data_IF_872954879430
#
_entry.id   IF_872954879430
#
_cell.length_a   1.000
_cell.length_b   1.000
_cell.length_c   1.000
_cell.angle_alpha   90.00
_cell.angle_beta   90.00
_cell.angle_gamma   90.00
#
_symmetry.space_group_name_H-M   'P 1'
#
loop_
_entity.id
_entity.type
_entity.pdbx_description
1 polymer ?
#
# COMPACT_ATOMS: atom_id res chain seq x y z
N UNK A 1 -17.22 -15.26 20.08
CA UNK A 1 -17.27 -15.03 18.28
C UNK A 1 -18.97 -14.66 17.99
N UNK A 2 -18.72 -13.80 17.54
CA UNK A 2 -19.61 -13.28 16.91
C UNK A 2 -19.62 -12.78 14.98
N UNK A 3 -20.85 -13.84 14.41
CA UNK A 3 -20.66 -13.38 13.22
C UNK A 3 -22.07 -13.02 12.70
N UNK A 4 -21.59 -12.41 11.33
CA UNK A 4 -22.48 -11.53 11.17
C UNK A 4 -22.50 -11.89 9.24
N UNK A 5 -23.52 -12.33 8.54
CA UNK A 5 -23.96 -12.16 6.73
C UNK A 5 -24.66 -11.25 6.97
N UNK A 6 -23.86 -10.34 5.76
CA UNK A 6 -24.27 -9.33 4.95
C UNK A 6 -24.60 -9.93 3.39
N UNK A 7 -25.62 -9.60 3.02
CA UNK A 7 -26.00 -9.95 1.84
C UNK A 7 -25.79 -8.72 0.80
N UNK A 8 -24.83 -9.27 -0.40
CA UNK A 8 -24.56 -8.41 -1.39
C UNK A 8 -25.73 -8.32 -2.59
N UNK A 9 -25.89 -7.05 -3.10
CA UNK A 9 -27.07 -7.15 -4.26
C UNK A 9 -25.93 -6.60 -5.14
N UNK A 10 -25.90 -7.60 -6.49
CA UNK A 10 -25.32 -6.31 -7.83
C UNK A 10 -26.14 -6.22 -9.10
N UNK A 11 -26.10 -4.78 -8.93
CA UNK A 11 -26.87 -3.98 -9.83
C UNK A 11 -26.97 -4.67 -11.18
N UNK A 12 -27.82 -4.93 -11.91
CA UNK A 12 -27.87 -5.38 -13.39
C UNK A 12 -27.07 -5.10 -14.51
N UNK A 13 -26.73 -4.04 -13.92
CA UNK A 13 -25.73 -2.99 -15.15
C UNK A 13 -24.78 -2.82 -14.55
N UNK A 14 -24.41 -3.05 -13.67
CA UNK A 14 -23.08 -3.16 -13.08
C UNK A 14 -21.77 -3.56 -14.30
N UNK A 15 -20.79 -2.93 -14.51
CA UNK A 15 -19.55 -2.76 -15.34
C UNK A 15 -19.12 -4.49 -14.86
N UNK A 16 -18.52 -5.43 -15.49
CA UNK A 16 -17.51 -6.34 -15.12
C UNK A 16 -16.06 -5.85 -14.58
N UNK A 17 -15.95 -6.34 -13.74
CA UNK A 17 -14.68 -6.33 -12.90
C UNK A 17 -14.47 -6.59 -11.43
N UNK A 18 -13.56 -5.70 -10.72
CA UNK A 18 -12.95 -6.18 -9.24
C UNK A 18 -13.88 -5.14 -8.60
N UNK A 19 -14.69 -5.33 -7.39
CA UNK A 19 -14.89 -4.39 -6.79
C UNK A 19 -14.90 -4.56 -5.13
N UNK A 20 -13.78 -3.69 -4.58
CA UNK A 20 -13.83 -3.52 -3.21
C UNK A 20 -15.33 -3.49 -2.56
N UNK A 21 -15.55 -4.32 -1.44
CA UNK A 21 -16.66 -4.41 -0.23
C UNK A 21 -15.64 -3.96 0.77
N UNK A 22 -15.83 -2.83 1.22
CA UNK A 22 -15.57 -2.47 3.00
C UNK A 22 -16.66 -3.29 3.90
N UNK A 23 -16.21 -3.73 4.67
CA UNK A 23 -16.93 -4.21 6.18
C UNK A 23 -16.02 -3.17 7.04
N UNK A 24 -17.26 -2.92 7.93
CA UNK A 24 -16.66 -2.01 9.38
C UNK A 24 -17.76 -2.81 10.67
N UNK A 25 -17.00 -3.18 11.55
CA UNK A 25 -17.66 -3.55 12.74
C UNK A 25 -17.45 -1.93 14.41
N UNK A 26 -18.20 -1.69 14.03
CA UNK A 26 -18.58 -0.37 15.36
C UNK A 26 -18.81 -1.13 16.58
N UNK A 27 -18.45 -0.68 17.46
CA UNK A 27 -18.80 -1.20 19.09
C UNK A 27 -19.85 -0.31 19.63
N UNK A 28 -20.69 -0.18 19.96
CA UNK A 28 -21.31 0.84 20.54
C UNK A 28 -21.67 0.85 21.34
N UNK A 29 -21.03 0.29 23.01
CA UNK A 29 -21.18 0.03 24.42
C UNK A 29 -20.94 1.36 24.70
N UNK A 30 -21.82 1.52 25.12
CA UNK A 30 -21.62 3.22 25.66
C UNK A 30 -21.18 3.00 27.04
N UNK A 31 -21.18 2.06 27.64
CA UNK A 31 -20.48 1.50 28.53
C UNK A 31 -18.91 1.71 28.82
N UNK A 32 -18.49 1.46 27.55
CA UNK A 32 -16.76 1.85 27.27
C UNK A 32 -16.32 2.89 26.56
N UNK A 33 -15.36 3.30 27.33
CA UNK A 33 -14.94 4.81 27.07
C UNK A 33 -14.52 4.92 25.70
N UNK A 34 -14.92 6.26 25.12
CA UNK A 34 -14.68 5.73 23.18
C UNK A 34 -13.65 6.08 22.94
N UNK A 35 -12.02 6.37 23.80
CA UNK A 35 -11.21 5.81 23.54
C UNK A 35 -10.74 4.68 23.16
N UNK A 36 -11.69 3.77 23.91
CA UNK A 36 -11.73 2.09 23.52
C UNK A 36 -12.19 1.48 22.69
N UNK A 37 -13.16 2.48 21.97
CA UNK A 37 -14.06 1.87 21.27
C UNK A 37 -13.29 1.30 19.61
N UNK A 38 -12.96 0.10 19.61
CA UNK A 38 -12.35 -0.08 17.95
C UNK A 38 -13.30 -0.18 16.86
N UNK A 39 -12.94 0.04 15.85
CA UNK A 39 -13.51 -0.08 15.09
C UNK A 39 -12.56 -1.34 13.87
N UNK A 40 -13.37 -2.27 13.91
CA UNK A 40 -12.38 -3.02 13.03
C UNK A 40 -13.05 -3.13 11.58
N UNK A 41 -12.17 -2.69 10.58
CA UNK A 41 -12.47 -2.94 9.10
C UNK A 41 -11.74 -4.65 8.30
N UNK A 42 -12.09 -4.84 7.72
CA UNK A 42 -11.83 -5.92 6.65
C UNK A 42 -12.48 -5.20 5.55
N UNK A 43 -11.70 -5.80 4.08
CA UNK A 43 -11.75 -5.67 2.92
C UNK A 43 -11.89 -6.88 2.07
N UNK A 44 -13.18 -6.93 1.42
CA UNK A 44 -13.32 -8.39 0.23
C UNK A 44 -13.28 -7.72 -0.85
N UNK A 45 -12.69 -8.48 -2.06
CA UNK A 45 -12.77 -8.04 -3.02
C UNK A 45 -14.27 -9.03 -4.06
N UNK A 46 -15.12 -8.40 -4.33
CA UNK A 46 -16.23 -9.13 -5.36
C UNK A 46 -15.80 -9.03 -6.78
N UNK A 47 -16.11 -10.16 -7.73
CA UNK A 47 -15.53 -9.73 -8.80
C UNK A 47 -17.15 -10.12 -9.51
N UNK A 48 -17.51 -9.05 -10.42
CA UNK A 48 -18.35 -9.40 -11.70
C UNK A 48 -18.04 -9.65 -12.87
N UNK A 49 -18.44 -10.54 -13.34
CA UNK A 49 -18.16 -10.93 -14.83
C UNK A 49 -18.02 -12.72 -14.71
N UNK A 50 -18.08 -12.93 -16.25
CA UNK A 50 -17.79 -14.33 -16.18
C UNK A 50 -15.97 -14.82 -16.54
N UNK A 51 -15.01 -13.72 -16.60
CA UNK A 51 -13.60 -14.13 -17.09
C UNK A 51 -12.73 -14.65 -15.47
N UNK A 52 -12.51 -15.98 -15.28
CA UNK A 52 -12.20 -15.98 -14.20
C UNK A 52 -10.50 -15.78 -13.90
N UNK A 53 -9.90 -14.91 -14.31
CA UNK A 53 -8.68 -14.56 -14.64
C UNK A 53 -8.87 -13.36 -13.65
N UNK A 54 -9.08 -13.43 -12.37
CA UNK A 54 -9.04 -12.77 -10.84
C UNK A 54 -7.56 -11.70 -11.15
N UNK A 55 -7.66 -10.57 -12.55
CA UNK A 55 -6.44 -9.96 -12.53
C UNK A 55 -6.29 -8.82 -10.89
N UNK A 56 -4.96 -8.93 -10.37
CA UNK A 56 -4.79 -7.72 -9.24
C UNK A 56 -5.53 -6.89 -9.34
N UNK A 57 -6.38 -6.68 -7.86
CA UNK A 57 -7.05 -5.19 -8.24
C UNK A 57 -6.05 -4.34 -8.27
N UNK A 58 -4.83 -4.32 -7.15
CA UNK A 58 -3.71 -3.58 -7.27
C UNK A 58 -2.56 -4.05 -8.02
N UNK A 59 -1.86 -2.85 -8.98
CA UNK A 59 -0.69 -3.43 -9.75
C UNK A 59 0.30 -2.91 -9.45
N UNK A 60 1.81 -3.22 -9.41
CA UNK A 60 2.69 -2.56 -9.67
C UNK A 60 3.07 -1.95 -11.45
N UNK A 61 2.62 -0.51 -11.20
CA UNK A 61 3.13 0.24 -12.71
C UNK A 61 4.86 -0.14 -13.36
N UNK A 62 5.23 0.60 -12.32
CA UNK A 62 6.23 0.48 -12.39
C UNK A 62 7.14 1.09 -10.61
N UNK A 63 8.63 0.02 -11.23
CA UNK A 63 9.04 -0.02 -9.77
C UNK A 63 10.23 1.12 -9.49
N UNK A 64 11.33 0.78 -8.08
CA UNK A 64 12.20 1.60 -8.02
C UNK A 64 13.12 1.11 -8.86
N UNK A 65 14.63 2.36 -9.43
CA UNK A 65 15.58 2.04 -10.04
C UNK A 65 16.46 1.73 -8.93
N UNK A 66 17.96 1.20 -8.86
CA UNK A 66 18.84 1.17 -8.05
C UNK A 66 19.47 2.73 -7.94
N UNK A 67 19.67 2.89 -6.48
CA UNK A 67 20.04 4.27 -6.10
C UNK A 67 21.62 4.18 -6.01
N UNK A 68 22.44 5.01 -6.57
CA UNK A 68 23.73 5.43 -6.07
C UNK A 68 23.63 6.99 -5.46
N UNK A 69 24.50 7.76 -4.68
CA UNK A 69 24.20 9.20 -4.01
C UNK A 69 25.65 8.61 -2.99
N UNK A 70 25.89 10.21 -2.96
CA UNK A 70 27.24 10.49 -1.72
C UNK A 70 26.52 10.68 -0.32
N UNK A 71 27.31 10.67 0.39
CA UNK A 71 27.04 10.83 1.90
C UNK A 71 26.60 12.00 2.24
N UNK A 72 25.10 12.43 2.78
CA UNK A 72 24.42 14.03 2.71
C UNK A 72 23.99 14.08 1.78
N UNK A 73 23.64 13.13 0.90
CA UNK A 73 22.87 13.65 -0.44
C UNK A 73 21.54 13.34 -0.40
N UNK A 74 20.84 13.17 -1.56
CA UNK A 74 19.53 12.97 -1.19
C UNK A 74 19.03 12.42 -2.42
N UNK A 75 18.21 10.97 -2.42
CA UNK A 75 17.38 10.44 -3.75
C UNK A 75 16.00 10.15 -3.71
N UNK A 76 15.54 9.10 -3.91
CA UNK A 76 14.35 9.08 -3.54
C UNK A 76 13.83 7.51 -4.13
N UNK A 77 13.31 6.47 -3.73
CA UNK A 77 12.96 5.39 -3.68
C UNK A 77 11.56 5.73 -4.05
N UNK A 78 10.83 5.57 -5.10
CA UNK A 78 9.69 5.39 -5.96
C UNK A 78 9.04 4.42 -6.43
N UNK A 79 7.82 4.27 -5.99
CA UNK A 79 6.80 2.97 -7.13
C UNK A 79 5.58 3.73 -7.70
N UNK A 80 5.38 3.16 -8.40
CA UNK A 80 3.96 3.72 -9.19
C UNK A 80 2.78 2.41 -9.08
N UNK A 81 1.73 2.64 -8.87
CA UNK A 81 0.71 1.91 -8.17
C UNK A 81 -0.48 2.11 -9.24
N UNK A 82 -0.76 0.65 -10.09
CA UNK A 82 -2.14 1.06 -10.37
C UNK A 82 -3.55 0.21 -10.06
N UNK A 83 -4.95 0.79 -10.32
CA UNK A 83 -6.06 0.40 -9.79
C UNK A 83 -6.51 -0.34 -11.10
N UNK A 84 -7.78 -1.37 -11.21
CA UNK A 84 -8.56 -1.93 -11.75
C UNK A 84 -9.82 -1.23 -11.05
N UNK A 85 -10.09 -0.83 -10.16
CA UNK A 85 -11.17 -0.37 -9.11
C UNK A 85 -11.43 0.24 -9.71
N UNK A 86 -13.20 0.13 -9.78
CA UNK A 86 -14.34 1.25 -10.63
C UNK A 86 -14.60 2.25 -9.03
N UNK A 87 -13.83 2.03 -7.77
CA UNK A 87 -13.86 3.18 -6.56
C UNK A 87 -12.41 3.58 -6.26
N UNK A 88 -12.21 4.69 -5.83
CA UNK A 88 -11.14 5.08 -5.47
C UNK A 88 -10.44 3.92 -3.71
N UNK A 89 -9.70 3.46 -4.14
CA UNK A 89 -8.63 2.83 -3.02
C UNK A 89 -7.52 3.44 -2.00
N UNK A 90 -8.09 3.37 -0.80
CA UNK A 90 -6.41 3.65 0.67
C UNK A 90 -5.53 2.92 0.41
N UNK A 91 -4.73 3.08 0.47
CA UNK A 91 -3.61 2.13 0.44
C UNK A 91 -2.71 2.87 1.46
N UNK A 92 -1.96 1.94 2.20
CA UNK A 92 -0.72 2.21 2.99
C UNK A 92 0.34 1.52 2.73
N UNK A 93 1.99 2.35 2.25
CA UNK A 93 2.96 2.10 1.90
C UNK A 93 3.84 2.20 2.94
N UNK A 94 4.99 1.05 2.95
CA UNK A 94 5.92 0.98 3.85
C UNK A 94 7.25 0.69 3.01
N UNK A 95 8.14 1.56 3.18
CA UNK A 95 9.39 1.06 2.98
C UNK A 95 9.83 0.25 4.11
N UNK A 96 10.61 -0.50 3.08
CA UNK A 96 11.40 -1.69 3.69
C UNK A 96 12.97 -1.65 3.44
N UNK A 97 13.40 -2.17 4.49
CA UNK A 97 15.16 -2.24 4.40
C UNK A 97 16.18 -2.34 5.44
N UNK A 98 17.42 -2.59 5.32
CA UNK A 98 17.95 -3.16 6.70
C UNK A 98 17.90 -2.50 7.97
N UNK A 99 18.00 -3.44 8.90
CA UNK A 99 18.36 -2.77 10.12
C UNK A 99 19.08 -1.62 10.58
N UNK A 100 18.82 -0.46 10.83
CA UNK A 100 19.59 0.87 11.21
C UNK A 100 19.78 2.05 10.05
N UNK A 101 18.99 1.35 8.62
CA UNK A 101 18.91 2.32 7.45
C UNK A 101 17.72 3.36 7.97
N UNK A 102 16.30 2.84 8.97
CA UNK A 102 15.21 3.59 8.76
C UNK A 102 15.17 5.13 9.40
N UNK A 103 16.36 5.68 10.02
CA UNK A 103 16.91 6.74 10.09
C UNK A 103 17.07 8.03 8.72
N UNK A 104 17.02 7.04 7.62
CA UNK A 104 17.38 7.87 6.60
C UNK A 104 16.69 7.77 5.23
N UNK A 105 16.02 5.98 5.43
CA UNK A 105 15.43 5.83 4.24
C UNK A 105 13.54 5.98 4.77
N UNK A 106 13.03 7.17 4.13
CA UNK A 106 12.14 7.09 5.08
C UNK A 106 11.36 8.38 4.26
N UNK A 107 9.63 8.50 5.30
CA UNK A 107 9.20 7.53 5.83
C UNK A 107 8.95 6.25 6.30
N UNK A 108 8.95 5.99 7.12
CA UNK A 108 8.61 4.55 6.72
C UNK A 108 7.28 3.76 6.31
N UNK A 109 6.33 4.92 6.48
CA UNK A 109 5.10 4.23 6.57
C UNK A 109 4.77 5.77 5.29
N UNK A 110 3.79 5.47 4.40
CA UNK A 110 2.60 6.86 3.63
C UNK A 110 1.59 6.47 3.61
N UNK A 111 0.64 7.10 3.94
CA UNK A 111 -0.90 6.52 3.54
C UNK A 111 -0.92 7.46 1.77
N UNK A 112 -1.83 7.08 0.98
CA UNK A 112 -2.84 8.04 0.17
C UNK A 112 -3.73 7.22 -0.53
N UNK A 113 -4.65 7.66 -1.49
CA UNK A 113 -5.68 7.49 -2.16
C UNK A 113 -4.93 7.24 -3.69
N UNK A 114 -5.38 5.74 -3.85
CA UNK A 114 -5.34 5.40 -5.21
C UNK A 114 -6.45 5.43 -6.12
N UNK A 115 -7.04 6.62 -6.90
CA UNK A 115 -8.05 6.94 -8.00
C UNK A 115 -8.52 5.37 -8.57
N UNK A 116 -9.77 5.71 -9.22
CA UNK A 116 -10.85 4.69 -9.31
C UNK A 116 -9.75 4.70 -10.98
N UNK A 117 -9.30 3.41 -11.44
CA UNK A 117 -9.05 2.80 -12.95
C UNK A 117 -7.62 3.74 -12.75
N UNK A 118 -7.19 4.26 -11.64
CA UNK A 118 -5.87 5.18 -11.89
C UNK A 118 -4.58 4.89 -11.44
N UNK A 119 -3.59 5.85 -11.28
CA UNK A 119 -2.38 5.02 -10.60
C UNK A 119 -2.19 6.60 -9.39
N UNK A 120 -1.22 5.67 -8.52
CA UNK A 120 -0.62 6.58 -7.67
C UNK A 120 1.26 6.63 -7.56
N UNK A 121 1.82 7.56 -7.51
CA UNK A 121 3.00 7.63 -7.10
C UNK A 121 3.50 7.96 -5.89
N UNK A 122 4.49 6.77 -5.51
CA UNK A 122 4.59 6.94 -4.21
C UNK A 122 6.24 7.15 -3.82
N UNK A 123 6.05 8.31 -2.85
CA UNK A 123 8.26 8.27 -2.75
C UNK A 123 8.84 8.14 -1.48
N UNK A 124 9.60 7.55 -1.18
CA UNK A 124 10.45 7.73 0.10
C UNK A 124 11.71 8.31 0.11
N UNK A 125 12.13 9.44 0.71
CA UNK A 125 13.07 9.93 0.97
C UNK A 125 14.66 9.28 0.72
N UNK A 126 15.75 8.98 0.71
CA UNK A 126 16.83 8.29 1.17
C UNK A 126 17.81 9.45 0.91
N UNK A 127 18.43 9.65 2.80
CA UNK A 127 19.33 10.42 2.52
C UNK A 127 20.18 9.78 3.85
N UNK A 128 21.29 9.75 3.50
CA UNK A 128 22.28 8.98 4.14
C UNK A 128 22.95 10.10 4.62
N UNK A 129 23.12 9.99 6.12
CA UNK A 129 23.75 11.47 7.02
C UNK A 129 25.35 11.03 6.40
N UNK A 130 25.55 13.05 6.30
CA UNK A 130 27.15 12.82 5.98
C UNK A 130 28.07 11.92 6.99
N UNK A 131 28.46 11.34 7.63
CA UNK A 131 29.37 10.55 8.48
C UNK A 131 28.94 9.28 8.28
N UNK A 132 28.04 8.81 7.03
CA UNK A 132 27.80 7.33 6.62
C UNK A 132 29.01 6.94 6.05
N UNK A 133 29.72 5.91 6.48
CA UNK A 133 30.91 5.22 5.15
C UNK A 133 30.23 4.87 4.51
N UNK A 134 30.86 4.84 3.05
CA UNK A 134 30.95 3.93 1.92
C UNK A 134 30.35 2.74 2.14
N UNK A 135 29.15 1.93 1.53
CA UNK A 135 28.74 0.73 1.71
C UNK A 135 27.53 0.66 0.57
N UNK A 136 26.96 -0.42 0.56
CA UNK A 136 25.61 -0.95 0.11
C UNK A 136 24.80 -1.64 1.07
N UNK A 137 23.30 -1.19 0.59
CA UNK A 137 21.88 -1.90 1.26
C UNK A 137 21.34 -1.49 -0.04
N UNK A 138 19.93 -2.65 0.64
CA UNK A 138 18.75 -2.45 0.09
C UNK A 138 17.48 -1.92 0.45
N UNK A 139 16.89 -1.90 -0.90
CA UNK A 139 15.41 -1.36 -0.24
C UNK A 139 14.23 -1.86 -0.87
N UNK A 140 12.89 -1.86 -0.54
CA UNK A 140 12.13 -2.45 -1.19
C UNK A 140 10.51 -1.76 -0.89
N UNK A 141 9.84 -1.37 -1.64
CA UNK A 141 8.57 -0.80 -1.24
C UNK A 141 7.66 -2.09 -0.98
N UNK A 142 6.76 -2.24 0.20
CA UNK A 142 5.11 -2.83 0.29
C UNK A 142 4.36 -2.15 0.33
N UNK A 143 3.00 -2.26 -0.73
CA UNK A 143 2.10 -1.98 -0.37
C UNK A 143 0.97 -2.64 -0.34
N UNK A 144 -0.26 -1.85 0.95
CA UNK A 144 -1.46 -2.48 1.47
C UNK A 144 -2.25 -1.82 0.53
N UNK A 145 -3.24 -2.63 0.06
CA UNK A 145 -4.57 -1.88 -0.47
C UNK A 145 -5.44 -2.90 -0.64
N UNK A 146 -6.82 -2.59 -0.07
CA UNK A 146 -7.82 -3.50 -0.35
C UNK A 146 -7.93 -5.15 0.24
N UNK A 147 -7.09 -5.41 0.99
CA UNK A 147 -6.54 -6.40 1.57
C UNK A 147 -5.37 -7.34 0.32
N UNK A 148 -4.60 -6.61 -0.21
CA UNK A 148 -4.16 -7.41 -1.12
C UNK A 148 -2.71 -6.65 -0.67
N UNK A 149 -1.37 -7.16 -0.94
CA UNK A 149 -0.15 -6.67 -0.77
C UNK A 149 0.72 -7.17 -2.23
N UNK A 150 1.00 -5.77 -2.62
CA UNK A 150 2.02 -5.50 -3.57
C UNK A 150 3.41 -5.32 -3.60
N UNK A 151 4.45 -5.75 -4.02
CA UNK A 151 6.01 -5.63 -3.91
C UNK A 151 6.74 -5.39 -4.85
N UNK A 152 7.41 -4.05 -4.54
CA UNK A 152 8.36 -3.45 -5.55
C UNK A 152 9.73 -4.60 -5.76
N UNK A 153 10.28 -4.40 -6.53
CA UNK A 153 11.87 -5.24 -6.68
C UNK A 153 12.41 -4.68 -5.54
N UNK A 154 13.34 -5.56 -5.09
CA UNK A 154 14.30 -4.51 -3.94
C UNK A 154 14.99 -4.41 -5.00
N UNK A 155 15.55 -3.15 -4.26
CA UNK A 155 16.84 -2.30 -4.99
C UNK A 155 18.04 -2.04 -4.61
N UNK A 156 19.49 -2.28 -5.08
CA UNK A 156 20.39 -1.57 -4.34
C UNK A 156 20.69 0.04 -3.75
N UNK A 157 20.90 0.73 -3.11
CA UNK A 157 21.36 1.64 -2.45
C UNK A 157 22.85 1.57 -2.22
N UNK A 158 23.61 2.10 -3.10
CA UNK A 158 24.92 2.64 -3.05
C UNK A 158 25.18 3.69 -2.03
N UNK A 159 25.89 4.11 -1.01
CA UNK A 159 26.56 5.01 -0.64
C UNK A 159 27.79 5.03 -0.71
N UNK A 160 28.42 6.21 -1.82
CA UNK A 160 29.99 6.55 -2.32
C UNK A 160 30.56 7.59 -1.08
#
# INVERSE_FOLDING_TARGET
>A
HLQADIALSIPAGAPPGPYPVRAQLRVVDTAVPAAWRQVVEDVCVVTVGADSDLEELVYLVDGPADIELAAGDRARLAVTIGSRAHAELALDAHSISPWGTWEWIGPPALGAVLPARGMAKLAFDVTPPAWLEPGQWWALVRVGCAGQLVYSPAVKVSVT
#
